data_IF_023070749212
#
_entry.id   IF_023070749212
#
_cell.length_a   1.000
_cell.length_b   1.000
_cell.length_c   1.000
_cell.angle_alpha   90.00
_cell.angle_beta   90.00
_cell.angle_gamma   90.00
#
_symmetry.space_group_name_H-M   'P 1'
#
loop_
_entity.id
_entity.type
_entity.pdbx_description
1 polymer ?
#
# COMPACT_ATOMS: atom_id res chain seq x y z
N UNK A 1 10.54 1.20 15.26
CA UNK A 1 9.33 0.18 15.93
C UNK A 1 7.97 0.77 15.90
N UNK A 2 6.93 -0.22 15.71
CA UNK A 2 5.28 0.37 15.55
C UNK A 2 5.10 1.14 17.02
N UNK A 3 5.47 0.99 17.82
CA UNK A 3 5.14 2.38 19.33
C UNK A 3 5.74 3.25 19.45
N UNK A 4 6.89 3.31 18.42
CA UNK A 4 7.56 4.81 17.99
C UNK A 4 6.79 5.42 16.95
N UNK A 5 6.26 4.52 15.59
CA UNK A 5 5.28 5.76 15.15
C UNK A 5 3.88 5.87 15.61
N UNK A 6 3.70 5.33 16.75
CA UNK A 6 2.58 5.99 17.22
C UNK A 6 2.64 7.02 18.01
N UNK A 7 4.06 7.08 18.39
CA UNK A 7 4.56 8.48 19.18
C UNK A 7 4.38 9.42 18.72
N UNK A 8 4.92 9.30 17.32
CA UNK A 8 5.01 10.74 16.66
C UNK A 8 3.96 10.91 16.06
N UNK A 9 3.39 9.95 15.19
CA UNK A 9 2.21 10.36 14.82
C UNK A 9 0.93 11.01 16.21
N UNK A 10 1.10 10.81 17.20
CA UNK A 10 0.50 11.15 18.12
C UNK A 10 0.88 12.45 18.56
N UNK A 11 2.33 12.71 18.62
CA UNK A 11 2.94 13.80 18.78
C UNK A 11 2.81 14.99 17.89
N UNK A 12 2.51 14.41 16.57
CA UNK A 12 1.99 15.47 15.50
C UNK A 12 1.11 16.03 14.98
N UNK A 13 -0.15 15.75 15.37
CA UNK A 13 -1.30 15.63 15.30
C UNK A 13 -1.53 16.77 16.85
N UNK A 14 -0.98 16.22 17.91
CA UNK A 14 -1.23 17.22 19.49
C UNK A 14 -0.78 18.26 19.17
N UNK A 15 0.66 18.83 18.37
CA UNK A 15 1.42 19.56 17.67
C UNK A 15 1.04 20.72 17.06
N UNK A 16 0.09 20.13 16.38
CA UNK A 16 -0.85 20.93 15.25
C UNK A 16 -2.02 20.16 14.77
N UNK A 17 -2.97 20.78 16.26
CA UNK A 17 -3.97 19.78 16.17
C UNK A 17 -5.01 20.57 14.90
N UNK A 18 -4.80 22.09 14.50
CA UNK A 18 -5.61 22.62 13.41
C UNK A 18 -5.62 22.43 12.10
N UNK A 19 -4.49 20.96 11.97
CA UNK A 19 -3.99 20.83 10.36
C UNK A 19 -4.79 19.64 10.01
N UNK A 20 -4.91 19.11 9.02
CA UNK A 20 -5.21 18.05 8.18
C UNK A 20 -4.21 17.17 8.12
N UNK A 21 -4.10 16.02 8.62
CA UNK A 21 -2.05 14.76 8.55
C UNK A 21 -2.64 13.77 7.21
N UNK A 22 -1.70 13.42 6.83
CA UNK A 22 -1.56 12.56 5.95
C UNK A 22 -0.18 11.67 6.46
N UNK A 23 -0.34 10.44 7.19
CA UNK A 23 0.64 9.62 7.26
C UNK A 23 1.12 8.45 6.21
N UNK A 24 2.33 8.38 5.88
CA UNK A 24 2.88 7.49 4.56
C UNK A 24 4.02 6.80 5.31
N UNK A 25 3.80 5.58 5.05
CA UNK A 25 4.73 4.16 5.78
C UNK A 25 4.72 3.47 4.83
N UNK A 26 6.52 3.80 4.56
CA UNK A 26 7.10 3.03 3.42
C UNK A 26 8.53 1.84 4.04
N UNK A 27 8.05 0.41 4.24
CA UNK A 27 7.03 -0.23 4.06
C UNK A 27 6.59 -1.27 5.46
N UNK A 28 5.42 -2.10 5.19
CA UNK A 28 4.83 -3.24 6.10
C UNK A 28 6.11 -3.94 6.62
N UNK A 29 6.76 -4.31 5.90
CA UNK A 29 8.16 -5.49 6.00
C UNK A 29 8.70 -4.92 6.63
N UNK A 30 9.29 -3.79 7.13
CA UNK A 30 10.42 -2.70 7.71
C UNK A 30 9.55 -2.36 9.16
N UNK A 31 8.66 -2.42 9.60
CA UNK A 31 8.08 -2.27 11.04
C UNK A 31 8.61 -3.18 11.79
N UNK A 32 8.88 -2.94 12.31
CA UNK A 32 9.28 -3.59 13.99
C UNK A 32 8.51 -3.62 15.08
N UNK A 33 8.11 -4.85 15.62
CA UNK A 33 7.55 -4.61 17.03
C UNK A 33 8.46 -5.77 17.93
N UNK A 34 7.96 -5.56 19.27
CA UNK A 34 8.69 -6.15 20.20
C UNK A 34 8.06 -7.45 20.82
N UNK A 35 7.24 -7.48 19.93
CA UNK A 35 6.46 -9.36 20.28
C UNK A 35 7.09 -10.02 19.48
N UNK A 36 7.16 -11.26 20.18
CA UNK A 36 7.74 -12.21 19.46
C UNK A 36 6.35 -13.19 18.63
N UNK A 37 6.87 -13.24 17.39
CA UNK A 37 5.50 -14.08 16.32
C UNK A 37 5.99 -14.81 15.66
N UNK A 38 5.16 -16.27 15.70
CA UNK A 38 5.48 -17.64 15.31
C UNK A 38 5.59 -17.82 13.61
N UNK A 39 5.15 -16.83 12.96
CA UNK A 39 5.65 -16.44 11.60
C UNK A 39 4.92 -14.83 11.28
N UNK A 40 5.38 -14.34 10.16
CA UNK A 40 5.32 -13.09 9.31
C UNK A 40 3.38 -12.96 9.36
N UNK A 41 2.54 -13.66 9.22
CA UNK A 41 1.65 -13.71 9.10
C UNK A 41 0.79 -13.10 10.45
N UNK A 42 1.09 -13.45 10.84
CA UNK A 42 0.50 -13.12 12.53
C UNK A 42 1.43 -11.74 12.97
N UNK A 43 2.73 -11.34 12.72
CA UNK A 43 3.03 -10.19 12.76
C UNK A 43 2.75 -9.09 12.10
N UNK A 44 2.27 -9.08 10.56
CA UNK A 44 1.82 -8.25 9.55
C UNK A 44 0.30 -8.19 10.55
N UNK A 45 -0.34 -8.93 10.55
CA UNK A 45 -2.02 -8.89 11.29
C UNK A 45 -1.60 -8.11 12.76
N UNK A 46 -0.83 -8.44 13.53
CA UNK A 46 -0.94 -7.01 14.77
C UNK A 46 -0.36 -5.84 14.24
N UNK A 47 0.92 -5.82 13.20
CA UNK A 47 1.20 -4.38 13.07
C UNK A 47 -0.06 -3.58 12.06
N UNK A 48 -0.49 -4.37 11.46
CA UNK A 48 -2.15 -3.59 10.51
C UNK A 48 -2.97 -3.45 11.71
N UNK A 49 -3.37 -4.03 12.86
CA UNK A 49 -4.52 -3.60 13.49
C UNK A 49 -4.05 -2.67 14.46
N UNK A 50 -3.12 -2.82 15.08
CA UNK A 50 -1.86 -1.17 15.65
C UNK A 50 -2.31 -0.22 14.89
N UNK A 51 -1.97 -0.02 13.20
CA UNK A 51 -1.69 0.90 12.88
C UNK A 51 -3.79 1.49 12.78
N UNK A 52 -4.13 0.35 12.29
CA UNK A 52 -5.98 0.73 12.21
C UNK A 52 -6.77 1.36 13.78
N UNK A 53 -5.81 0.89 14.85
CA UNK A 53 -6.33 1.40 16.26
C UNK A 53 -5.59 2.74 16.23
N UNK A 54 -4.51 3.11 15.74
CA UNK A 54 -4.10 4.60 16.08
C UNK A 54 -4.78 5.25 14.64
N UNK A 55 -5.19 4.81 13.50
CA UNK A 55 -5.46 5.33 12.68
C UNK A 55 -7.31 5.70 13.10
N UNK A 56 -8.10 4.98 13.89
CA UNK A 56 -9.38 5.74 14.43
C UNK A 56 -8.97 6.22 15.49
N UNK A 57 -8.11 6.49 16.49
CA UNK A 57 -8.01 7.24 17.78
C UNK A 57 -7.58 8.97 16.38
N UNK A 58 -6.85 9.03 16.22
CA UNK A 58 -6.30 10.40 15.96
C UNK A 58 -7.48 10.86 14.11
N UNK A 59 -8.02 9.97 13.66
CA UNK A 59 -9.27 10.23 12.83
C UNK A 59 -8.37 10.93 11.56
N UNK A 60 -6.88 10.56 11.53
CA UNK A 60 -6.28 10.71 10.33
C UNK A 60 -5.77 9.62 9.66
N UNK A 61 -5.57 10.03 7.96
CA UNK A 61 -5.20 8.53 7.13
C UNK A 61 -4.27 8.67 6.91
N UNK A 62 -3.87 6.96 7.28
CA UNK A 62 -2.63 6.18 6.93
C UNK A 62 -2.90 5.89 5.46
N UNK A 63 -1.36 6.05 4.74
CA UNK A 63 -1.10 4.83 3.65
C UNK A 63 -0.35 4.39 4.32
N UNK A 64 -0.47 2.50 3.58
CA UNK A 64 1.13 1.86 4.02
C UNK A 64 1.37 1.10 3.05
N UNK A 65 2.33 1.56 2.45
CA UNK A 65 2.98 0.40 1.50
C UNK A 65 3.27 -1.33 1.69
N UNK A 66 2.44 -1.86 1.03
CA UNK A 66 2.87 -3.65 1.00
C UNK A 66 3.79 -4.43 -0.17
N UNK A 67 4.45 -4.60 -0.04
CA UNK A 67 4.44 -5.77 -1.13
C UNK A 67 3.77 -6.70 -1.91
N UNK A 68 3.91 -6.96 -2.82
CA UNK A 68 3.26 -8.55 -3.17
C UNK A 68 3.99 -9.84 -2.58
N UNK A 69 3.45 -10.50 -2.50
CA UNK A 69 4.25 -12.07 -3.21
C UNK A 69 4.26 -12.06 -4.47
N UNK A 70 5.45 -12.55 -4.97
CA UNK A 70 6.46 -12.92 -6.31
C UNK A 70 5.97 -14.09 -7.10
N UNK A 71 4.58 -14.52 -6.60
CA UNK A 71 3.94 -15.45 -7.64
C UNK A 71 2.64 -14.76 -8.78
N UNK A 72 3.09 -13.40 -8.28
CA UNK A 72 2.39 -12.57 -9.44
C UNK A 72 3.00 -12.48 -10.74
N UNK A 73 4.54 -12.91 -10.55
CA UNK A 73 5.23 -12.51 -11.69
C UNK A 73 5.40 -13.97 -12.23
N UNK A 74 4.46 -15.08 -12.31
CA UNK A 74 4.28 -16.36 -12.74
C UNK A 74 2.74 -16.22 -13.56
N UNK A 75 2.28 -15.37 -13.01
CA UNK A 75 0.88 -15.61 -13.96
C UNK A 75 0.61 -15.09 -15.18
N UNK A 76 -0.09 -15.78 -16.05
CA UNK A 76 -0.74 -15.42 -17.30
C UNK A 76 -0.98 -13.81 -17.45
N UNK A 77 -1.87 -13.34 -17.03
CA UNK A 77 -2.51 -12.11 -16.63
C UNK A 77 -0.94 -11.61 -15.17
N UNK A 78 -0.51 -10.77 -15.67
CA UNK A 78 0.22 -10.06 -14.27
C UNK A 78 -0.22 -8.80 -13.57
N UNK A 79 -1.82 -8.40 -14.17
CA UNK A 79 -2.39 -7.88 -12.89
C UNK A 79 -2.65 -7.89 -11.36
N UNK A 80 -2.40 -7.37 -10.58
CA UNK A 80 -2.14 -7.88 -9.00
C UNK A 80 -3.81 -7.91 -8.98
N UNK A 81 -3.93 -8.88 -8.02
CA UNK A 81 -5.56 -8.88 -7.34
C UNK A 81 -5.36 -9.62 -6.15
N UNK A 82 -6.86 -9.22 -5.26
CA UNK A 82 -6.55 -9.87 -3.68
C UNK A 82 -5.98 -11.30 -3.46
N UNK A 83 -6.22 -12.02 -4.20
CA UNK A 83 -5.15 -12.86 -4.09
C UNK A 83 -3.71 -12.76 -3.63
N UNK A 84 -2.53 -12.11 -4.29
CA UNK A 84 -2.01 -11.38 -4.25
C UNK A 84 -1.09 -10.75 -2.61
N UNK A 85 -1.99 -10.30 -2.20
CA UNK A 85 -1.67 -10.40 -0.61
C UNK A 85 -2.50 -11.29 0.43
N UNK A 86 -2.73 -12.45 -0.16
CA UNK A 86 -3.40 -13.50 0.94
C UNK A 86 -2.26 -14.18 1.84
N UNK A 87 -1.32 -13.63 1.91
CA UNK A 87 -0.22 -14.01 3.31
C UNK A 87 -0.25 -12.90 3.93
N UNK A 88 -1.19 -12.04 3.74
CA UNK A 88 -1.59 -11.09 4.81
C UNK A 88 -3.41 -11.18 4.91
N UNK A 89 -3.75 -11.93 5.15
CA UNK A 89 -5.25 -11.83 5.04
C UNK A 89 -5.67 -10.99 5.85
N UNK A 90 -4.92 -10.26 7.06
CA UNK A 90 -5.70 -9.12 7.83
C UNK A 90 -5.63 -7.97 6.65
N UNK A 91 -4.21 -7.48 6.52
CA UNK A 91 -4.88 -6.08 5.22
C UNK A 91 -6.12 -6.31 3.93
N UNK A 92 -6.40 -7.40 3.96
CA UNK A 92 -7.65 -7.26 2.99
C UNK A 92 -9.03 -7.46 3.84
N UNK A 93 -8.88 -7.84 5.16
CA UNK A 93 -10.26 -7.49 6.14
C UNK A 93 -10.12 -5.97 6.67
N UNK A 94 -8.88 -5.79 7.22
CA UNK A 94 -8.50 -4.35 7.71
C UNK A 94 -8.77 -3.22 7.17
N UNK A 95 -7.91 -3.17 6.03
CA UNK A 95 -8.05 -1.72 5.11
C UNK A 95 -9.19 -1.35 4.65
N UNK A 96 -9.25 0.07 4.46
CA UNK A 96 -10.83 0.80 4.08
C UNK A 96 -10.34 0.51 2.49
N UNK A 97 -9.58 0.87 2.06
CA UNK A 97 -9.24 0.88 0.61
C UNK A 97 -7.89 0.04 0.17
N UNK A 98 -7.78 -0.60 -1.12
CA UNK A 98 -6.67 -1.22 -1.36
C UNK A 98 -6.56 -0.56 -2.73
N UNK A 99 -5.15 -0.12 -3.62
CA UNK A 99 -4.79 0.08 -4.35
C UNK A 99 -3.64 -0.43 -4.89
N UNK A 100 -3.60 -1.56 -6.09
CA UNK A 100 -2.57 -1.66 -6.83
C UNK A 100 -2.38 -1.22 -8.29
N UNK A 101 -1.09 -0.86 -8.30
CA UNK A 101 -0.05 -0.35 -9.32
C UNK A 101 0.22 -1.31 -9.75
N UNK A 102 -0.22 -1.43 -11.74
CA UNK A 102 0.40 -2.24 -12.32
C UNK A 102 0.45 -0.96 -13.57
N UNK A 103 1.86 -1.51 -14.40
CA UNK A 103 2.51 -0.89 -15.57
C UNK A 103 3.17 -1.98 -16.44
N UNK A 104 2.11 -2.06 -17.20
CA UNK A 104 2.58 -3.80 -18.51
C UNK A 104 3.80 -3.48 -18.96
N UNK A 105 4.26 -2.23 -19.29
CA UNK A 105 5.55 -2.22 -19.77
C UNK A 105 6.69 -2.37 -19.11
N UNK A 106 6.52 -2.36 -17.73
CA UNK A 106 7.27 -3.62 -16.68
C UNK A 106 7.93 -4.80 -17.27
N UNK A 107 6.57 -5.45 -17.53
CA UNK A 107 6.71 -7.20 -17.26
C UNK A 107 6.97 -7.45 -19.40
N UNK A 108 6.95 -6.43 -20.49
CA UNK A 108 7.41 -6.58 -21.40
C UNK A 108 8.93 -5.64 -21.62
N UNK A 109 9.74 -6.29 -22.22
CA UNK A 109 11.41 -5.52 -22.39
C UNK A 109 11.19 -5.05 -23.62
N UNK A 110 11.07 -4.93 -24.11
CA UNK A 110 10.81 -4.03 -25.80
C UNK A 110 10.32 -3.09 -25.07
N UNK A 111 9.04 -2.92 -24.77
CA UNK A 111 8.38 -1.60 -24.06
C UNK A 111 8.95 -0.87 -23.20
N UNK A 112 9.55 -1.83 -22.23
CA UNK A 112 10.22 -1.32 -21.66
C UNK A 112 11.19 -0.31 -21.48
N UNK A 113 12.10 -0.29 -22.43
CA UNK A 113 13.29 0.25 -23.10
C UNK A 113 13.14 1.18 -24.25
N UNK A 114 12.08 0.93 -25.64
CA UNK A 114 11.55 1.63 -26.24
C UNK A 114 10.86 3.11 -26.25
N UNK A 115 9.51 2.41 -24.95
CA UNK A 115 8.65 4.02 -24.64
C UNK A 115 9.16 4.60 -23.83
N UNK A 116 8.93 5.86 -23.97
CA UNK A 116 9.42 6.93 -22.45
C UNK A 116 8.19 7.17 -21.97
N UNK A 117 6.87 6.86 -22.46
CA UNK A 117 5.66 6.90 -21.49
C UNK A 117 5.07 5.21 -21.47
N UNK A 118 4.93 5.01 -20.02
CA UNK A 118 3.86 3.60 -19.98
C UNK A 118 2.95 3.70 -19.41
N UNK A 119 1.62 3.12 -20.19
CA UNK A 119 0.18 3.05 -19.48
C UNK A 119 0.62 2.05 -18.57
N UNK A 120 0.04 3.17 -17.31
CA UNK A 120 -0.43 2.29 -15.80
C UNK A 120 -1.21 2.73 -15.73
N UNK A 121 -2.02 1.36 -14.76
CA UNK A 121 -3.14 1.18 -14.48
C UNK A 121 -2.76 1.58 -12.37
N UNK A 122 -3.82 2.31 -12.05
CA UNK A 122 -4.18 1.92 -10.60
C UNK A 122 -5.75 1.72 -10.43
N UNK A 123 -5.39 0.08 -9.76
CA UNK A 123 -6.34 -0.80 -9.68
C UNK A 123 -6.97 -0.61 -8.09
N UNK A 124 -8.49 -0.23 -7.93
CA UNK A 124 -9.10 0.22 -6.65
C UNK A 124 -9.73 -1.23 -6.51
N UNK A 125 -8.93 -1.93 -5.55
CA UNK A 125 -9.51 -3.51 -5.56
C UNK A 125 -10.45 -3.51 -4.90
N UNK A 126 -10.19 -2.85 -3.99
CA UNK A 126 -11.32 -2.21 -2.45
C UNK A 126 -11.72 -0.83 -1.71
N UNK A 127 -13.13 -0.80 -1.99
CA UNK A 127 -13.06 0.38 -1.24
C UNK A 127 -14.45 0.53 -0.34
N UNK A 128 -14.33 0.72 0.97
CA UNK A 128 -15.35 0.32 1.87
C UNK A 128 -16.48 1.37 1.81
N UNK A 129 -15.94 2.70 1.51
CA UNK A 129 -17.08 3.72 1.13
C UNK A 129 -17.22 4.10 -0.18
N UNK A 130 -16.97 3.29 -0.99
CA UNK A 130 -16.92 4.10 -2.95
C UNK A 130 -16.90 2.59 -3.70
N UNK A 131 -17.05 3.15 -4.75
CA UNK A 131 -17.00 2.23 -5.85
C UNK A 131 -15.72 1.47 -5.95
N UNK A 132 -15.36 0.49 -6.69
CA UNK A 132 -13.75 -0.23 -6.95
C UNK A 132 -14.02 0.51 -8.65
N UNK A 133 -12.59 0.19 -8.76
CA UNK A 133 -12.39 0.66 -10.50
C UNK A 133 -10.54 0.59 -10.91
N UNK A 134 -10.44 0.70 -12.28
CA UNK A 134 -9.71 1.21 -12.72
C UNK A 134 -9.23 2.35 -12.86
N UNK A 135 -8.27 3.00 -12.45
CA UNK A 135 -7.91 4.71 -13.00
C UNK A 135 -7.10 4.05 -14.31
N UNK A 136 -6.73 4.61 -15.20
CA UNK A 136 -5.51 5.01 -16.06
C UNK A 136 -4.66 5.91 -15.98
N UNK A 137 -3.06 5.81 -16.40
CA UNK A 137 -2.61 7.63 -16.31
C UNK A 137 -1.43 6.60 -16.83
N UNK A 138 -0.43 7.57 -17.44
CA UNK A 138 0.52 7.46 -18.03
C UNK A 138 1.40 7.74 -17.00
N UNK A 139 2.66 7.16 -17.05
CA UNK A 139 4.04 6.89 -16.26
C UNK A 139 5.08 7.54 -17.01
N UNK A 140 5.43 8.57 -16.95
CA UNK A 140 6.98 9.13 -17.60
C UNK A 140 7.81 8.74 -17.65
N UNK A 141 9.16 7.82 -17.95
CA UNK A 141 10.16 7.05 -17.19
C UNK A 141 10.99 8.17 -17.26
N UNK A 142 11.29 9.06 -17.81
CA UNK A 142 12.32 10.12 -17.44
C UNK A 142 12.80 10.64 -16.61
N UNK A 143 11.09 11.22 -15.62
CA UNK A 143 10.82 11.95 -14.33
C UNK A 143 10.33 10.80 -13.47
N UNK A 144 10.03 10.17 -14.20
CA UNK A 144 9.24 8.95 -12.72
C UNK A 144 7.87 10.00 -12.04
N UNK A 145 6.89 10.42 -13.29
CA UNK A 145 5.65 11.07 -12.75
C UNK A 145 4.75 9.97 -13.53
N UNK A 146 3.78 10.45 -12.62
CA UNK A 146 2.44 9.99 -13.36
C UNK A 146 1.43 11.11 -13.80
N UNK A 147 0.98 11.23 -14.79
CA UNK A 147 0.51 12.42 -15.43
C UNK A 147 -0.99 11.36 -16.28
N UNK A 148 -1.58 12.39 -15.68
CA UNK A 148 -3.22 11.75 -16.83
C UNK A 148 -3.42 11.98 -18.49
#
# INVERSE_FOLDING_TARGET
>A
HIHEIRAVIWKTVKDHPEKKHLFVIDHLGHIKTDETFANNHLKFTHIINELKDIQKTVKQPIILIAQLNRAVEGKMDKRPCMADIRESGSIEEVADVIIFPHREAYFDKEKRETEEIHETELIIAKNRNGAVGTLKLNFVKRTNEFVE
#
